data_IF_740292299510
#
_entry.id   IF_740292299510
#
_cell.length_a   1.000
_cell.length_b   1.000
_cell.length_c   1.000
_cell.angle_alpha   90.00
_cell.angle_beta   90.00
_cell.angle_gamma   90.00
#
_symmetry.space_group_name_H-M   'P 1'
#
loop_
_entity.id
_entity.type
_entity.pdbx_description
1 polymer ?
#
# COMPACT_ATOMS: atom_id res chain seq x y z
N UNK A 1 8.72 -19.64 6.98
CA UNK A 1 7.34 -19.40 7.82
C UNK A 1 7.25 -17.57 7.69
N UNK A 2 7.71 -17.03 8.46
CA UNK A 2 7.51 -15.74 8.61
C UNK A 2 7.74 -14.50 7.20
N UNK A 3 9.23 -15.31 6.45
CA UNK A 3 8.96 -14.34 5.24
C UNK A 3 8.14 -14.78 4.04
N UNK A 4 7.32 -15.63 3.90
CA UNK A 4 6.25 -15.81 3.22
C UNK A 4 4.36 -14.79 3.91
N UNK A 5 4.87 -14.88 5.00
CA UNK A 5 3.74 -14.33 5.77
C UNK A 5 3.67 -12.75 5.10
N UNK A 6 5.41 -12.31 5.79
CA UNK A 6 5.75 -10.69 4.91
C UNK A 6 5.19 -10.44 3.51
N UNK A 7 5.41 -11.78 2.65
CA UNK A 7 5.68 -11.19 1.04
C UNK A 7 4.19 -11.36 0.80
N UNK A 8 3.18 -12.39 1.30
CA UNK A 8 1.84 -12.42 1.37
C UNK A 8 1.09 -10.98 1.36
N UNK A 9 1.50 -10.37 2.54
CA UNK A 9 0.73 -8.83 3.24
C UNK A 9 0.67 -8.31 1.68
N UNK A 10 2.28 -7.93 1.71
CA UNK A 10 2.88 -7.25 0.35
C UNK A 10 2.01 -7.51 -0.94
N UNK A 11 2.09 -8.39 -0.98
CA UNK A 11 1.14 -8.94 -2.26
C UNK A 11 -0.11 -8.77 -2.14
N UNK A 12 -0.72 -9.37 -1.30
CA UNK A 12 -2.20 -8.20 -0.98
C UNK A 12 -3.27 -7.37 -1.03
N UNK A 13 -1.91 -6.67 -0.13
CA UNK A 13 -2.33 -4.92 -0.34
C UNK A 13 -2.05 -4.27 -1.50
N UNK A 14 -0.65 -4.82 -2.07
CA UNK A 14 -0.50 -4.15 -3.14
C UNK A 14 -1.79 -4.09 -4.29
N UNK A 15 -1.90 -5.45 -4.50
CA UNK A 15 -3.53 -5.85 -5.48
C UNK A 15 -4.71 -4.91 -4.43
N UNK A 16 -4.81 -5.20 -3.66
CA UNK A 16 -6.15 -4.05 -3.10
C UNK A 16 -6.22 -2.64 -3.54
N UNK A 17 -5.45 -2.12 -3.21
CA UNK A 17 -5.01 -0.69 -3.62
C UNK A 17 -4.43 -0.51 -4.80
N UNK A 18 -4.21 -1.36 -5.68
CA UNK A 18 -3.89 -1.00 -7.28
C UNK A 18 -5.44 -1.14 -7.71
N UNK A 19 -6.25 -2.19 -7.16
CA UNK A 19 -7.74 -2.48 -7.78
C UNK A 19 -9.03 -0.49 -7.49
N UNK A 20 -8.13 -0.33 -6.23
CA UNK A 20 -8.96 0.74 -5.49
C UNK A 20 -8.87 2.06 -6.37
N UNK A 21 -7.32 2.67 -6.67
CA UNK A 21 -7.02 3.30 -7.45
C UNK A 21 -6.60 2.72 -9.24
N UNK A 22 -7.40 1.88 -9.45
CA UNK A 22 -7.44 1.53 -11.14
C UNK A 22 -7.77 2.54 -11.76
N UNK A 23 -7.21 3.16 -12.49
CA UNK A 23 -7.27 4.19 -14.46
C UNK A 23 -7.72 5.92 -13.38
N UNK A 24 -6.94 6.07 -11.92
CA UNK A 24 -6.98 7.45 -11.84
C UNK A 24 -5.28 7.94 -11.64
N UNK A 25 -5.50 9.02 -12.50
CA UNK A 25 -4.32 10.16 -12.09
C UNK A 25 -3.99 10.45 -13.64
N UNK A 26 -4.42 10.24 -15.04
CA UNK A 26 -4.61 10.75 -16.12
C UNK A 26 -4.88 12.79 -15.61
N UNK A 27 -5.45 13.02 -14.73
CA UNK A 27 -5.85 14.63 -14.72
C UNK A 27 -5.46 15.07 -13.59
N UNK A 28 -5.34 16.38 -13.38
CA UNK A 28 -4.80 17.43 -13.16
C UNK A 28 -6.01 17.66 -11.80
N UNK A 29 -7.47 17.29 -12.25
CA UNK A 29 -8.60 17.78 -11.23
C UNK A 29 -8.55 16.51 -10.57
N UNK A 30 -7.79 15.12 -10.50
CA UNK A 30 -7.50 13.66 -10.00
C UNK A 30 -6.83 13.76 -8.94
N UNK A 31 -5.36 15.18 -8.61
CA UNK A 31 -5.11 15.12 -8.11
C UNK A 31 -5.29 14.94 -6.39
N UNK A 32 -6.32 14.98 -5.61
CA UNK A 32 -6.98 14.64 -4.76
C UNK A 32 -7.05 12.73 -4.35
N UNK A 33 -7.55 12.42 -5.76
CA UNK A 33 -7.27 10.92 -5.45
C UNK A 33 -5.62 10.57 -5.23
N UNK A 34 -4.75 10.74 -6.78
CA UNK A 34 -3.42 10.82 -6.19
C UNK A 34 -2.82 10.71 -4.91
N UNK A 35 -3.09 11.82 -4.26
CA UNK A 35 -2.40 12.24 -2.78
C UNK A 35 -2.76 11.25 -2.02
N UNK A 36 -4.35 10.63 -2.00
CA UNK A 36 -4.96 9.36 -1.77
C UNK A 36 -4.21 8.14 -1.92
N UNK A 37 -3.65 7.98 -2.94
CA UNK A 37 -2.98 6.65 -3.08
C UNK A 37 -1.53 6.60 -2.21
N UNK A 38 -1.05 8.11 -2.36
CA UNK A 38 0.34 8.25 -1.88
C UNK A 38 0.52 7.89 -0.49
N UNK A 39 -0.96 8.32 0.61
CA UNK A 39 -1.58 8.35 1.59
C UNK A 39 -1.65 6.72 2.01
N UNK A 40 -2.13 6.01 1.55
CA UNK A 40 -2.60 4.65 1.44
C UNK A 40 -1.24 3.92 1.27
N UNK A 41 -0.79 4.28 0.55
CA UNK A 41 0.80 3.36 0.51
C UNK A 41 1.79 3.59 1.40
N UNK A 42 1.77 5.19 1.81
CA UNK A 42 2.99 5.45 3.23
C UNK A 42 2.15 4.58 4.37
N UNK A 43 1.03 4.70 4.38
CA UNK A 43 0.53 3.92 5.89
C UNK A 43 0.76 2.46 5.49
N UNK A 44 0.79 1.90 4.39
CA UNK A 44 1.46 0.45 4.42
C UNK A 44 2.41 0.36 4.34
N UNK A 45 3.78 1.44 4.12
CA UNK A 45 4.97 1.01 4.51
C UNK A 45 5.27 0.84 6.15
N UNK A 46 4.41 2.02 6.56
CA UNK A 46 4.49 2.68 8.08
C UNK A 46 4.75 1.01 8.96
N UNK A 47 3.19 0.37 8.31
CA UNK A 47 3.11 -0.74 9.19
C UNK A 47 3.42 -1.78 9.10
N UNK A 48 4.55 -2.29 7.26
CA UNK A 48 5.27 -3.27 7.18
C UNK A 48 6.47 -3.04 8.38
N UNK A 49 7.31 -1.82 8.59
CA UNK A 49 8.25 -1.15 9.37
C UNK A 49 7.99 -1.71 10.48
N UNK A 50 6.62 -1.33 11.24
CA UNK A 50 6.19 -1.36 12.45
C UNK A 50 6.09 -2.98 12.98
N UNK A 51 5.79 -3.71 11.60
CA UNK A 51 5.47 -5.12 11.75
C UNK A 51 6.81 -5.67 12.01
N UNK A 52 7.59 -5.23 11.11
CA UNK A 52 9.13 -5.75 11.13
C UNK A 52 9.86 -5.77 12.94
N UNK A 53 9.55 -4.49 13.95
CA UNK A 53 9.85 -4.52 14.77
C UNK A 53 9.06 -5.44 16.08
N UNK A 54 7.77 -5.77 15.35
CA UNK A 54 7.13 -6.19 16.66
C UNK A 54 7.21 -8.28 16.52
N UNK A 55 8.45 -8.20 15.49
CA UNK A 55 8.20 -9.62 15.09
C UNK A 55 10.11 -10.38 15.44
N UNK A 56 10.18 -9.33 15.66
CA UNK A 56 11.80 -9.29 15.86
C UNK A 56 11.99 -9.40 17.97
#
# INVERSE_FOLDING_TARGET
>A
VLTFIRLGMHLVTAIFIGILFYDIGQEASQVRNNSGLLFFSLMFLMFSAFSATLIT
#
